data_IF_468029238251
#
_entry.id   IF_468029238251
#
_cell.length_a   1.000
_cell.length_b   1.000
_cell.length_c   1.000
_cell.angle_alpha   90.00
_cell.angle_beta   90.00
_cell.angle_gamma   90.00
#
_symmetry.space_group_name_H-M   'P 1'
#
loop_
_entity.id
_entity.type
_entity.pdbx_description
1 polymer ?
#
# COMPACT_ATOMS: atom_id res chain seq x y z
N UNK A 1 -10.01 18.20 7.99
CA UNK A 1 -9.31 17.92 7.10
C UNK A 1 -9.21 16.90 5.83
N UNK A 2 -9.87 17.59 4.86
CA UNK A 2 -9.39 16.65 3.58
C UNK A 2 -8.32 16.59 2.58
N UNK A 3 -7.21 15.92 2.50
CA UNK A 3 -6.17 15.83 1.48
C UNK A 3 -6.29 14.64 0.70
N UNK A 4 -5.98 15.29 -0.69
CA UNK A 4 -5.81 14.53 -1.85
C UNK A 4 -4.70 13.22 -1.52
N UNK A 5 -4.71 12.20 -2.30
CA UNK A 5 -3.28 11.58 -2.60
C UNK A 5 -2.67 12.54 -4.04
N UNK A 6 -1.67 11.74 -3.93
CA UNK A 6 -0.67 12.19 -5.01
C UNK A 6 -0.74 12.78 -6.18
N UNK A 7 -0.97 14.12 -7.11
CA UNK A 7 -2.03 15.10 -7.66
C UNK A 7 -3.19 14.39 -8.60
N UNK A 8 -4.02 14.16 -7.12
CA UNK A 8 -4.96 13.81 -7.38
C UNK A 8 -6.20 14.87 -8.35
N UNK A 9 -5.96 15.87 -7.52
CA UNK A 9 -6.57 17.69 -8.56
C UNK A 9 -6.16 16.95 -10.00
N UNK A 10 -4.70 16.99 -10.34
CA UNK A 10 -4.10 16.93 -11.79
C UNK A 10 -5.43 16.11 -12.38
N UNK A 11 -5.16 14.94 -12.41
CA UNK A 11 -5.92 13.60 -12.63
C UNK A 11 -7.02 14.38 -13.08
N UNK A 12 -7.82 14.73 -12.83
CA UNK A 12 -9.27 15.41 -12.97
C UNK A 12 -9.25 16.32 -14.47
N UNK A 13 -8.37 16.75 -15.00
CA UNK A 13 -7.79 16.85 -16.13
C UNK A 13 -7.20 15.51 -17.13
N UNK A 14 -6.11 15.23 -16.60
CA UNK A 14 -4.70 14.59 -17.41
C UNK A 14 -5.73 12.95 -17.46
N UNK A 15 -6.08 12.64 -16.42
CA UNK A 15 -6.68 11.38 -16.78
C UNK A 15 -8.20 11.48 -17.02
N UNK A 16 -9.29 11.51 -16.24
CA UNK A 16 -10.57 11.35 -16.02
C UNK A 16 -11.36 11.87 -17.38
N UNK A 17 -10.75 13.21 -17.47
CA UNK A 17 -11.22 14.22 -18.51
C UNK A 17 -12.37 14.96 -18.32
N UNK A 18 -12.50 14.93 -16.83
CA UNK A 18 -14.10 15.93 -15.85
C UNK A 18 -13.66 17.22 -16.19
N UNK A 19 -12.27 17.82 -16.48
CA UNK A 19 -12.00 19.22 -16.09
C UNK A 19 -11.30 19.47 -17.45
N UNK A 20 -11.62 20.37 -18.20
CA UNK A 20 -11.14 20.88 -19.43
C UNK A 20 -9.83 21.38 -19.15
N UNK A 21 -9.01 21.81 -17.98
CA UNK A 21 -8.25 22.70 -17.91
C UNK A 21 -7.67 22.26 -16.39
N UNK A 22 -6.11 22.41 -16.41
CA UNK A 22 -5.74 22.50 -14.83
C UNK A 22 -7.35 23.25 -13.79
N UNK A 23 -6.97 24.37 -14.11
CA UNK A 23 -7.10 25.47 -13.27
C UNK A 23 -8.84 24.91 -12.85
N UNK A 24 -9.44 24.68 -13.90
CA UNK A 24 -10.73 23.93 -14.03
C UNK A 24 -10.82 22.84 -12.76
N UNK A 25 -9.92 22.12 -12.75
CA UNK A 25 -9.95 20.78 -11.99
C UNK A 25 -9.43 21.46 -10.49
N UNK A 26 -8.82 22.29 -10.42
CA UNK A 26 -8.66 23.11 -9.08
C UNK A 26 -9.95 23.76 -8.56
N UNK A 27 -10.16 24.27 -9.23
CA UNK A 27 -11.60 25.17 -9.13
C UNK A 27 -12.72 23.63 -8.99
N UNK A 28 -12.77 22.50 -9.15
CA UNK A 28 -13.82 21.58 -8.73
C UNK A 28 -13.23 21.43 -7.50
N UNK A 29 -12.18 20.84 -7.44
CA UNK A 29 -11.30 20.18 -6.47
C UNK A 29 -11.81 21.17 -4.83
N UNK A 30 -11.24 22.13 -4.91
CA UNK A 30 -11.82 23.32 -3.60
C UNK A 30 -12.88 23.38 -3.37
N UNK A 31 -13.73 23.78 -4.34
CA UNK A 31 -15.35 23.95 -4.21
C UNK A 31 -16.07 22.78 -3.26
N UNK A 32 -15.30 21.49 -4.24
CA UNK A 32 -16.22 20.34 -3.74
C UNK A 32 -15.29 20.42 -2.03
N UNK A 33 -15.01 20.72 -1.17
CA UNK A 33 -14.37 20.40 -0.29
C UNK A 33 -12.83 19.85 -0.01
N UNK A 34 -12.16 20.20 -1.01
CA UNK A 34 -10.15 19.43 -0.18
C UNK A 34 -9.83 21.02 0.07
N UNK A 35 -9.39 20.35 1.47
CA UNK A 35 -8.62 21.69 2.24
C UNK A 35 -7.26 21.48 1.82
N UNK A 36 -6.30 20.86 1.69
CA UNK A 36 -5.09 20.34 1.12
C UNK A 36 -4.66 19.53 -0.26
N UNK A 37 -3.99 19.92 -0.85
CA UNK A 37 -3.86 19.49 -1.99
C UNK A 37 -2.00 18.33 -1.98
N UNK A 38 -1.89 17.38 -2.44
CA UNK A 38 -0.67 16.96 -2.61
C UNK A 38 0.32 16.86 -4.12
N UNK A 39 0.68 18.06 -3.97
CA UNK A 39 1.05 18.75 -5.18
C UNK A 39 2.61 18.34 -5.33
N UNK A 40 3.21 17.70 -5.40
CA UNK A 40 4.64 17.00 -5.76
C UNK A 40 5.55 18.02 -6.78
N UNK A 41 4.92 18.57 -7.73
CA UNK A 41 6.03 18.80 -8.66
C UNK A 41 5.14 19.94 -9.43
N UNK A 42 3.99 20.97 -9.54
CA UNK A 42 3.70 22.16 -10.30
C UNK A 42 3.03 22.89 -9.47
N UNK A 43 3.60 22.74 -8.03
CA UNK A 43 2.73 22.96 -6.92
C UNK A 43 3.02 24.71 -7.32
N UNK A 44 3.77 25.74 -7.63
CA UNK A 44 3.38 27.00 -7.98
C UNK A 44 2.17 27.11 -9.57
N UNK A 45 1.98 26.38 -10.00
CA UNK A 45 0.95 26.35 -11.28
C UNK A 45 -0.52 25.94 -9.96
N UNK A 46 -0.68 25.50 -9.02
CA UNK A 46 -1.47 25.35 -8.74
C UNK A 46 -1.44 26.35 -7.67
N UNK A 47 -0.70 26.69 -6.71
CA UNK A 47 -1.10 28.38 -6.49
C UNK A 47 -1.37 29.22 -7.03
N UNK A 48 -0.89 29.31 -8.13
CA UNK A 48 -1.03 30.95 -8.91
C UNK A 48 -2.75 30.31 -9.90
N UNK A 49 -2.94 28.99 -9.80
CA UNK A 49 -4.63 29.18 -10.35
C UNK A 49 -5.43 29.58 -9.70
N UNK A 50 -5.21 28.86 -8.01
CA UNK A 50 -5.88 29.58 -7.14
C UNK A 50 -6.34 30.09 -6.48
N UNK A 51 -4.93 31.47 -6.61
CA UNK A 51 -4.76 32.81 -6.34
C UNK A 51 -5.57 33.34 -7.56
N UNK A 52 -5.99 32.81 -8.87
CA UNK A 52 -6.24 33.78 -9.83
C UNK A 52 -7.98 33.03 -9.83
N UNK A 53 -8.60 31.97 -9.27
CA UNK A 53 -9.57 32.20 -9.38
C UNK A 53 -10.87 32.69 -8.09
N UNK A 54 -9.84 32.58 -6.83
CA UNK A 54 -10.15 33.49 -5.83
C UNK A 54 -10.41 35.01 -6.30
N UNK A 55 -9.03 35.23 -7.23
CA UNK A 55 -9.06 36.89 -7.61
C UNK A 55 -10.90 36.98 -8.60
N UNK A 56 -11.24 36.07 -9.79
CA UNK A 56 -11.71 35.91 -10.38
C UNK A 56 -13.33 35.63 -9.82
N UNK A 57 -13.51 35.59 -8.39
CA UNK A 57 -14.56 35.12 -7.83
C UNK A 57 -15.17 33.89 -7.72
N UNK A 58 -14.24 32.70 -8.61
CA UNK A 58 -14.93 31.31 -8.74
C UNK A 58 -14.36 30.54 -7.57
N UNK A 59 -13.62 30.64 -6.53
CA UNK A 59 -13.51 30.20 -5.00
C UNK A 59 -13.38 31.76 -4.44
N UNK A 60 -14.51 30.92 -3.34
CA UNK A 60 -14.29 32.32 -2.37
C UNK A 60 -13.43 31.98 -1.41
N UNK A 61 -13.32 33.41 -0.74
CA UNK A 61 -12.75 33.93 0.35
C UNK A 61 -12.70 33.27 1.85
N UNK A 62 -14.22 32.59 1.59
CA UNK A 62 -14.59 31.78 3.10
C UNK A 62 -14.77 30.42 2.65
N UNK A 63 -14.32 29.78 1.64
CA UNK A 63 -13.62 28.64 1.39
C UNK A 63 -12.33 28.03 1.86
N UNK A 64 -11.40 29.29 1.24
CA UNK A 64 -10.07 29.69 1.44
C UNK A 64 -9.93 29.74 3.12
N UNK A 65 -10.65 30.40 3.55
CA UNK A 65 -10.53 30.83 5.27
C UNK A 65 -10.79 29.30 6.27
N UNK A 66 -12.11 28.61 5.14
CA UNK A 66 -12.45 27.48 6.22
C UNK A 66 -11.30 26.01 5.84
N UNK A 67 -10.58 26.41 4.83
CA UNK A 67 -9.71 25.34 4.82
C UNK A 67 -8.46 25.54 5.41
N UNK A 68 -7.97 26.61 5.43
CA UNK A 68 -7.24 27.13 6.57
C UNK A 68 -7.06 26.79 7.70
N UNK A 69 -8.44 27.28 8.00
CA UNK A 69 -9.26 26.88 9.58
C UNK A 69 -8.76 25.84 10.31
N UNK A 70 -9.63 24.73 9.47
CA UNK A 70 -9.23 23.31 9.64
C UNK A 70 -7.72 22.19 9.60
N UNK A 71 -6.51 22.83 8.67
CA UNK A 71 -5.61 22.65 8.62
C UNK A 71 -4.60 23.01 10.07
N UNK A 72 -5.06 24.37 10.52
CA UNK A 72 -4.49 25.00 11.89
C UNK A 72 -4.63 24.62 12.40
N UNK A 73 -6.21 23.86 13.29
CA UNK A 73 -6.91 23.13 13.83
C UNK A 73 -6.45 22.18 14.30
N UNK A 74 -6.29 21.33 12.95
CA UNK A 74 -5.49 19.82 13.35
C UNK A 74 -3.95 20.17 14.06
N UNK A 75 -3.08 20.94 13.33
CA UNK A 75 -2.16 21.61 13.45
C UNK A 75 -1.73 22.12 15.12
N UNK A 76 -2.89 22.95 15.74
CA UNK A 76 -3.09 22.59 17.19
C UNK A 76 -3.18 21.86 18.32
N UNK A 77 -4.08 21.21 17.58
CA UNK A 77 -4.83 19.56 18.38
C UNK A 77 -3.17 18.78 18.51
N UNK A 78 -2.78 18.82 17.20
CA UNK A 78 -1.50 17.48 17.00
C UNK A 78 -0.64 18.58 17.77
N UNK A 79 -0.31 19.60 18.77
CA UNK A 79 1.02 20.46 19.02
C UNK A 79 2.29 20.25 18.53
N UNK A 80 1.94 20.64 16.93
CA UNK A 80 2.80 21.02 15.86
C UNK A 80 3.89 22.00 15.78
N UNK A 81 3.25 23.15 16.67
CA UNK A 81 3.94 24.34 17.10
C UNK A 81 5.20 24.27 17.68
N UNK A 82 4.65 23.74 18.91
CA UNK A 82 5.42 23.57 19.97
C UNK A 82 6.31 22.31 20.19
N UNK A 83 5.71 21.03 19.28
CA UNK A 83 6.54 19.91 19.10
C UNK A 83 6.51 19.56 17.80
N UNK A 84 7.57 19.94 16.92
CA UNK A 84 7.02 19.60 15.33
C UNK A 84 7.73 18.33 14.91
N UNK A 85 8.70 17.61 15.70
CA UNK A 85 9.27 16.48 15.45
C UNK A 85 9.00 15.90 16.79
N UNK A 86 8.53 14.63 16.13
CA UNK A 86 8.71 13.50 16.98
C UNK A 86 9.80 12.46 17.12
N UNK A 87 10.06 12.83 18.67
CA UNK A 87 11.29 11.99 18.67
C UNK A 87 10.66 10.22 18.89
N UNK A 88 11.15 9.62 18.35
CA UNK A 88 10.43 7.45 18.39
C UNK A 88 10.93 7.03 19.59
N UNK A 89 12.10 7.34 19.87
CA UNK A 89 12.76 6.69 21.45
C UNK A 89 11.55 6.78 22.56
N UNK A 90 11.02 7.87 22.40
CA UNK A 90 10.00 7.91 23.34
C UNK A 90 9.03 7.35 23.15
N UNK A 91 8.35 6.43 22.05
CA UNK A 91 7.64 5.22 22.08
C UNK A 91 8.31 3.77 21.43
N UNK A 92 8.50 2.99 23.58
CA UNK A 92 8.74 1.95 23.59
C UNK A 92 8.18 0.74 22.81
N UNK A 93 6.73 0.98 22.81
CA UNK A 93 6.34 0.17 22.05
C UNK A 93 6.17 0.42 20.68
N UNK A 94 6.95 1.01 19.78
CA UNK A 94 7.25 1.15 18.34
C UNK A 94 7.57 -0.34 17.91
N UNK A 95 7.51 -1.24 17.35
CA UNK A 95 8.07 -2.39 16.77
C UNK A 95 8.72 -3.61 17.86
N UNK A 96 7.67 -3.60 18.68
CA UNK A 96 7.91 -4.47 20.02
C UNK A 96 7.31 -6.17 19.56
N UNK A 97 7.08 -6.79 20.73
CA UNK A 97 6.44 -7.88 20.42
C UNK A 97 5.37 -8.09 20.65
N UNK A 98 4.34 -6.64 20.99
CA UNK A 98 3.16 -6.51 21.24
C UNK A 98 2.90 -6.57 19.74
N UNK A 99 3.47 -5.24 19.22
CA UNK A 99 3.02 -5.29 18.06
C UNK A 99 3.21 -5.84 16.99
N UNK A 100 4.70 -6.98 16.71
CA UNK A 100 4.35 -8.41 16.31
C UNK A 100 2.95 -9.09 16.16
N UNK A 101 2.69 -9.27 17.72
CA UNK A 101 1.74 -10.38 17.92
C UNK A 101 0.65 -9.82 17.72
N UNK A 102 0.05 -8.24 17.84
CA UNK A 102 -1.18 -7.43 17.09
C UNK A 102 -0.93 -7.89 15.40
N UNK A 103 -0.25 -7.52 14.83
CA UNK A 103 0.02 -7.80 13.33
C UNK A 103 0.01 -9.16 12.94
N UNK A 104 0.39 -10.20 13.26
CA UNK A 104 0.19 -11.50 13.21
C UNK A 104 -1.01 -11.95 13.53
N UNK A 105 -1.61 -11.53 14.64
CA UNK A 105 -3.44 -11.38 14.44
C UNK A 105 -4.37 -11.19 13.75
N UNK A 106 -3.95 -9.95 13.19
CA UNK A 106 -4.60 -9.58 12.29
C UNK A 106 -4.60 -10.19 11.32
N UNK A 107 -3.20 -10.17 10.67
CA UNK A 107 -3.38 -11.28 9.10
C UNK A 107 -3.95 -12.14 9.65
N UNK A 108 -3.70 -13.49 10.62
CA UNK A 108 -4.29 -14.35 10.68
C UNK A 108 -5.71 -14.44 10.73
N UNK A 109 -6.62 -13.42 11.17
CA UNK A 109 -8.43 -13.01 11.28
C UNK A 109 -8.58 -12.30 9.84
N UNK A 110 -8.02 -11.75 8.82
CA UNK A 110 -7.99 -11.79 7.78
C UNK A 110 -8.28 -12.57 6.84
N UNK A 111 -7.24 -13.72 7.06
CA UNK A 111 -7.52 -14.99 6.22
C UNK A 111 -9.04 -15.49 5.83
N UNK A 112 -9.78 -15.42 4.61
CA UNK A 112 -11.10 -16.09 4.26
C UNK A 112 -10.59 -17.39 3.84
N UNK A 113 -11.11 -18.11 4.61
CA UNK A 113 -12.15 -19.45 4.01
C UNK A 113 -12.82 -19.60 2.74
N UNK A 114 -12.74 -19.25 1.40
CA UNK A 114 -13.74 -19.26 0.18
C UNK A 114 -14.24 -20.24 -0.38
N UNK A 115 -13.54 -21.81 0.37
CA UNK A 115 -14.17 -22.97 -0.47
C UNK A 115 -13.11 -24.12 0.71
N UNK A 116 -14.14 -25.32 1.45
CA UNK A 116 -13.16 -25.98 1.95
C UNK A 116 -14.34 -27.47 1.25
N UNK A 117 -14.07 -27.80 0.41
CA UNK A 117 -14.47 -29.28 -0.13
C UNK A 117 -14.29 -30.24 0.40
N UNK A 118 -14.86 -31.27 1.24
CA UNK A 118 -14.49 -32.55 2.05
C UNK A 118 -13.97 -32.43 3.08
N UNK A 119 -13.92 -30.92 3.38
CA UNK A 119 -13.03 -30.36 4.88
C UNK A 119 -11.75 -30.95 4.64
N UNK A 120 -11.20 -30.65 3.83
CA UNK A 120 -9.53 -30.62 3.44
C UNK A 120 -8.62 -29.93 4.59
N UNK A 121 -9.48 -28.91 4.93
CA UNK A 121 -9.05 -27.66 5.77
C UNK A 121 -9.40 -27.96 6.91
N UNK A 122 -8.73 -28.09 8.27
CA UNK A 122 -7.37 -27.69 8.13
C UNK A 122 -6.46 -29.45 7.90
N UNK A 123 -5.40 -28.92 7.03
CA UNK A 123 -4.80 -30.30 6.90
C UNK A 123 -4.37 -31.62 8.21
N UNK A 124 -4.68 -32.09 8.09
CA UNK A 124 -4.39 -33.78 9.37
C UNK A 124 -2.59 -34.06 9.03
N UNK A 125 -2.33 -34.42 10.39
CA UNK A 125 -1.14 -35.27 9.96
C UNK A 125 0.49 -34.57 8.98
N UNK A 126 1.05 -35.45 8.49
CA UNK A 126 1.92 -34.91 7.44
C UNK A 126 1.68 -35.21 5.81
N UNK A 127 0.86 -34.73 5.13
CA UNK A 127 0.40 -34.55 3.95
C UNK A 127 1.44 -34.28 2.51
N UNK A 128 1.75 -34.69 1.75
CA UNK A 128 2.31 -34.26 0.57
C UNK A 128 1.60 -32.90 0.08
N UNK A 129 2.77 -32.23 0.21
CA UNK A 129 2.03 -30.99 -0.19
C UNK A 129 2.94 -30.43 -1.82
N UNK A 130 2.32 -30.35 -2.57
CA UNK A 130 2.95 -29.23 -3.36
C UNK A 130 2.57 -27.54 -3.42
N UNK A 131 3.76 -26.79 -3.36
CA UNK A 131 3.87 -25.36 -3.79
C UNK A 131 4.43 -24.99 -4.81
N UNK A 132 3.06 -24.33 -5.66
CA UNK A 132 3.52 -24.10 -6.76
C UNK A 132 3.00 -22.61 -7.40
N UNK A 133 3.32 -21.93 -8.22
CA UNK A 133 3.50 -20.11 -8.55
C UNK A 133 4.28 -19.70 -7.97
N UNK A 134 4.83 -18.69 -8.97
CA UNK A 134 5.88 -17.26 -8.65
C UNK A 134 5.79 -17.08 -7.27
N UNK A 135 5.19 -16.87 -6.03
CA UNK A 135 4.85 -16.56 -4.89
C UNK A 135 4.73 -17.35 -4.36
N UNK A 136 4.65 -18.68 -4.27
CA UNK A 136 5.00 -19.63 -3.28
C UNK A 136 6.43 -19.79 -1.93
N UNK A 137 7.66 -19.19 -3.03
CA UNK A 137 8.48 -19.03 -2.51
C UNK A 137 9.28 -17.57 -2.70
N UNK A 138 8.47 -16.62 -2.35
CA UNK A 138 9.35 -15.23 -2.65
C UNK A 138 8.63 -14.10 -1.52
N UNK A 139 9.50 -13.92 -0.70
CA UNK A 139 9.27 -13.18 0.24
C UNK A 139 9.02 -11.47 -0.08
N UNK A 140 8.90 -11.27 -1.53
CA UNK A 140 8.71 -9.95 -2.25
C UNK A 140 7.15 -9.67 -2.02
N UNK A 141 6.89 -11.20 -3.03
CA UNK A 141 5.42 -10.86 -2.95
C UNK A 141 4.85 -10.94 -2.04
N UNK A 142 4.53 -11.05 -0.65
CA UNK A 142 4.19 -11.50 0.68
C UNK A 142 3.97 -9.99 1.34
N UNK A 143 5.14 -8.99 0.87
CA UNK A 143 4.91 -7.77 1.48
C UNK A 143 4.46 -6.50 0.29
N UNK A 144 3.45 -5.73 0.61
CA UNK A 144 3.00 -4.53 -0.42
C UNK A 144 4.05 -3.31 0.16
N UNK A 145 3.27 -2.42 -1.04
CA UNK A 145 3.53 -1.12 -0.85
C UNK A 145 3.33 -0.61 0.26
N UNK A 146 4.32 0.24 0.92
CA UNK A 146 4.56 0.54 1.91
C UNK A 146 4.84 -0.39 3.16
N UNK A 147 5.80 -1.56 3.25
CA UNK A 147 6.75 -2.39 3.83
C UNK A 147 7.81 -1.85 3.61
N UNK A 148 8.67 -1.17 4.43
CA UNK A 148 9.52 -0.74 4.40
C UNK A 148 10.15 0.38 3.27
N UNK A 149 9.68 0.26 2.32
CA UNK A 149 9.45 1.14 1.28
C UNK A 149 8.55 1.11 0.68
N UNK A 150 8.69 2.32 -0.40
CA UNK A 150 6.92 2.88 -1.11
C UNK A 150 6.88 1.73 -1.64
N UNK A 151 7.40 0.91 -2.59
CA UNK A 151 6.87 -0.61 -3.47
C UNK A 151 7.01 -1.90 -2.52
N UNK A 152 7.25 -2.08 -1.96
CA UNK A 152 7.89 -2.77 -0.96
C UNK A 152 9.14 -3.85 -1.27
N UNK A 153 9.78 -3.28 -2.06
CA UNK A 153 11.40 -3.77 -3.03
C UNK A 153 12.04 -4.30 -2.66
N UNK A 154 12.31 -3.40 -1.28
CA UNK A 154 13.42 -3.82 -0.48
C UNK A 154 13.10 -4.85 0.71
N UNK A 155 12.35 -5.84 0.52
CA UNK A 155 12.42 -7.07 1.41
C UNK A 155 13.53 -7.86 2.05
N UNK A 156 14.31 -7.71 1.19
CA UNK A 156 15.87 -8.31 1.65
C UNK A 156 16.60 -8.13 2.69
N UNK A 157 16.69 -6.87 2.84
CA UNK A 157 17.24 -6.26 3.87
C UNK A 157 16.55 -6.42 5.34
N UNK A 158 15.27 -6.57 5.25
CA UNK A 158 14.90 -6.82 6.60
C UNK A 158 13.84 -8.51 6.91
N UNK A 159 13.35 -8.83 5.84
CA UNK A 159 12.39 -10.06 5.76
C UNK A 159 13.01 -11.39 6.28
N UNK A 160 14.74 -11.58 6.51
CA UNK A 160 15.51 -12.68 6.64
C UNK A 160 14.70 -13.26 7.48
N UNK A 161 14.43 -12.89 8.71
CA UNK A 161 13.52 -13.41 9.71
C UNK A 161 12.65 -14.20 9.93
N UNK A 162 12.29 -13.98 8.80
CA UNK A 162 10.64 -14.73 8.37
C UNK A 162 10.57 -15.50 7.11
N UNK A 163 9.75 -16.61 7.12
CA UNK A 163 9.52 -17.68 6.24
C UNK A 163 8.34 -17.01 5.00
N UNK A 164 9.01 -17.82 4.05
CA UNK A 164 8.26 -17.54 2.75
C UNK A 164 7.07 -19.00 2.83
N UNK A 165 5.90 -18.85 2.09
CA UNK A 165 4.62 -19.73 1.94
C UNK A 165 5.34 -21.16 2.12
N UNK A 166 6.31 -21.52 1.04
CA UNK A 166 6.65 -22.38 1.00
C UNK A 166 7.52 -23.08 1.93
N UNK A 167 8.68 -22.08 3.18
CA UNK A 167 9.46 -22.50 4.28
C UNK A 167 8.35 -22.90 5.31
N UNK A 168 7.85 -21.80 5.46
CA UNK A 168 6.44 -21.60 6.35
C UNK A 168 5.84 -23.32 6.68
N UNK A 169 5.25 -23.86 5.26
CA UNK A 169 4.83 -25.39 5.31
C UNK A 169 5.90 -26.52 5.44
N UNK A 170 7.22 -26.03 5.01
CA UNK A 170 7.98 -27.18 5.32
C UNK A 170 8.17 -27.47 7.05
N UNK A 171 8.24 -26.07 7.63
CA UNK A 171 8.51 -25.87 9.05
C UNK A 171 7.49 -26.53 10.25
N UNK A 172 6.43 -26.51 9.35
CA UNK A 172 5.32 -27.16 9.97
C UNK A 172 5.07 -28.69 9.53
N UNK A 173 4.89 -28.99 8.51
CA UNK A 173 5.17 -30.63 7.74
C UNK A 173 5.92 -31.24 7.74
N UNK A 174 7.35 -30.63 7.29
CA UNK A 174 8.85 -31.16 7.41
C UNK A 174 8.77 -31.10 6.02
N UNK A 175 10.75 -30.90 5.92
CA UNK A 175 11.00 -30.60 4.50
C UNK A 175 10.69 -31.24 3.60
N UNK A 176 10.50 -32.99 3.62
CA UNK A 176 10.02 -34.22 2.70
C UNK A 176 8.88 -34.36 2.26
N UNK A 177 8.26 -33.78 2.72
CA UNK A 177 6.58 -33.58 2.76
C UNK A 177 6.43 -32.45 2.26
N UNK A 178 6.94 -30.97 2.02
CA UNK A 178 6.49 -30.21 0.69
C UNK A 178 7.68 -29.89 -0.32
N UNK A 179 7.02 -30.06 -1.43
CA UNK A 179 7.72 -29.44 -2.68
C UNK A 179 7.26 -28.32 -2.89
N UNK A 180 8.49 -27.87 -3.78
CA UNK A 180 8.16 -26.11 -4.58
C UNK A 180 8.32 -26.62 -6.03
N UNK A 181 7.52 -26.58 -7.16
CA UNK A 181 7.53 -26.23 -8.60
C UNK A 181 7.25 -24.75 -8.90
N UNK A 182 7.43 -23.73 -8.87
CA UNK A 182 7.60 -22.51 -9.61
C UNK A 182 6.04 -22.63 -10.84
N UNK A 183 6.57 -23.52 -11.88
CA UNK A 183 5.75 -24.04 -13.16
C UNK A 183 5.68 -21.87 -13.78
N UNK A 184 5.85 -20.54 -13.54
CA UNK A 184 6.26 -19.99 -13.68
C UNK A 184 6.95 -19.07 -13.32
N UNK A 185 7.54 -17.93 -13.63
CA UNK A 185 8.76 -16.66 -12.82
C UNK A 185 7.97 -15.49 -13.66
N UNK A 186 8.10 -14.53 -13.19
CA UNK A 186 7.98 -13.32 -13.30
C UNK A 186 9.25 -12.83 -14.40
N UNK A 187 8.78 -12.53 -14.91
CA UNK A 187 9.90 -11.79 -15.76
C UNK A 187 10.59 -10.65 -15.11
N UNK A 188 11.92 -10.68 -15.55
CA UNK A 188 13.32 -9.78 -15.50
C UNK A 188 12.81 -8.60 -15.77
N UNK A 189 12.45 -7.27 -15.55
CA UNK A 189 12.20 -5.98 -15.64
C UNK A 189 11.09 -5.98 -16.61
N UNK A 190 10.03 -7.00 -15.91
CA UNK A 190 8.69 -6.79 -16.73
C UNK A 190 7.93 -6.31 -16.24
N UNK A 191 6.72 -6.17 -16.19
CA UNK A 191 5.37 -5.49 -15.73
C UNK A 191 4.93 -6.78 -14.43
N UNK A 192 4.15 -6.19 -13.54
CA UNK A 192 4.03 -7.54 -12.66
C UNK A 192 2.83 -8.41 -13.52
N UNK A 193 2.21 -8.97 -14.61
CA UNK A 193 1.53 -9.60 -15.11
C UNK A 193 2.30 -10.40 -16.47
N UNK A 194 3.64 -9.68 -16.86
CA UNK A 194 4.81 -10.17 -17.45
C UNK A 194 5.32 -11.25 -16.80
N UNK A 195 5.19 -12.52 -16.96
CA UNK A 195 4.84 -13.93 -16.63
C UNK A 195 5.73 -14.26 -18.03
N UNK A 196 7.12 -15.50 -17.12
CA UNK A 196 7.81 -16.51 -18.08
C UNK A 196 6.87 -18.12 -17.82
N UNK A 197 6.79 -18.87 -18.68
CA UNK A 197 6.74 -20.07 -18.97
C UNK A 197 7.64 -20.45 -17.96
N UNK A 198 8.07 -21.71 -17.13
CA UNK A 198 9.44 -21.63 -16.53
C UNK A 198 9.90 -23.40 -16.83
N UNK A 199 8.41 -23.90 -15.52
CA UNK A 199 8.42 -25.69 -15.59
C UNK A 199 7.02 -26.13 -14.88
N UNK A 200 6.36 -25.50 -15.79
CA UNK A 200 4.29 -25.73 -16.05
C UNK A 200 4.48 -27.59 -16.13
N UNK A 201 5.12 -28.47 -16.85
CA UNK A 201 5.34 -29.87 -17.04
C UNK A 201 5.47 -30.34 -15.96
N UNK A 202 6.53 -29.75 -15.19
CA UNK A 202 7.21 -30.61 -13.86
C UNK A 202 5.79 -30.14 -12.47
N UNK A 203 5.41 -28.79 -12.51
CA UNK A 203 4.36 -28.67 -11.73
C UNK A 203 3.19 -29.69 -11.36
N UNK A 204 2.84 -29.82 -12.74
CA UNK A 204 1.74 -30.97 -13.49
C UNK A 204 1.66 -32.37 -13.02
N UNK A 205 3.57 -33.04 -12.82
CA UNK A 205 3.28 -34.35 -13.15
C UNK A 205 3.51 -34.80 -11.25
N UNK A 206 3.57 -33.73 -10.75
CA UNK A 206 3.94 -33.85 -8.89
C UNK A 206 2.79 -33.65 -8.34
#
# INVERSE_FOLDING_TARGET
>A
VILTDWEDIRKLHDRDKVAETQKEAVKMAINAGIDMSMVPYEYEQFFNDLVQLVNEGEVSMERIDDAVKRILKLKFELDLFENPVTNYEEYEDFGSKKHHQLAYKAASESITLLKNNNDILPLKGKPKILVTGPNGNNMRTLNGAWSYSWQGELTDRFAGDFNTIYEALQNNYGRNNVKYVSGVSYKENGSYYDMVEDNINAAVRE
#
